data_IF_717541439467
#
_entry.id   IF_717541439467
#
_cell.length_a   1.000
_cell.length_b   1.000
_cell.length_c   1.000
_cell.angle_alpha   90.00
_cell.angle_beta   90.00
_cell.angle_gamma   90.00
#
_symmetry.space_group_name_H-M   'P 1'
#
loop_
_entity.id
_entity.type
_entity.pdbx_description
1 polymer ?
#
# COMPACT_ATOMS: atom_id res chain seq x y z
N UNK A 1 22.55 12.69 41.14
CA UNK A 1 21.50 13.25 40.04
C UNK A 1 21.21 14.87 40.60
N UNK A 2 21.17 15.61 39.62
CA UNK A 2 21.34 17.16 39.74
C UNK A 2 19.79 17.27 39.45
N UNK A 3 19.12 18.04 40.38
CA UNK A 3 17.70 18.63 39.97
C UNK A 3 17.44 19.90 40.11
N UNK A 4 17.06 21.08 39.68
CA UNK A 4 16.51 22.30 39.41
C UNK A 4 14.84 21.95 39.84
N UNK A 5 14.82 22.52 41.47
CA UNK A 5 13.13 22.57 42.00
C UNK A 5 12.88 23.56 42.21
N UNK A 6 11.64 24.27 41.82
CA UNK A 6 10.88 25.65 41.45
C UNK A 6 9.37 25.07 42.55
N UNK A 7 9.10 25.84 43.13
CA UNK A 7 7.73 25.96 44.33
C UNK A 7 6.17 25.69 43.20
N UNK A 8 6.44 26.31 42.41
CA UNK A 8 5.15 26.05 41.51
C UNK A 8 5.58 25.76 40.00
N UNK A 9 6.40 25.19 39.42
CA UNK A 9 6.70 24.87 38.53
C UNK A 9 7.40 23.28 38.33
N UNK A 10 7.02 22.35 36.99
CA UNK A 10 7.79 21.29 36.79
C UNK A 10 9.17 21.26 37.70
N UNK A 11 9.69 20.51 38.16
CA UNK A 11 11.21 20.42 38.73
C UNK A 11 12.02 19.78 37.13
N UNK A 12 12.92 20.27 37.16
CA UNK A 12 13.73 19.50 36.04
C UNK A 12 14.95 18.94 36.72
N UNK A 13 15.04 17.53 36.08
CA UNK A 13 15.98 16.42 36.40
C UNK A 13 16.78 16.50 35.36
N UNK A 14 18.56 15.76 35.64
CA UNK A 14 19.68 16.18 34.63
C UNK A 14 19.88 13.84 34.64
N UNK A 15 19.63 13.88 33.30
CA UNK A 15 19.30 12.10 33.16
C UNK A 15 21.09 12.11 32.34
N UNK A 16 21.09 11.05 32.32
CA UNK A 16 22.37 10.08 31.07
C UNK A 16 21.92 10.79 29.90
N UNK A 17 20.69 11.04 29.40
CA UNK A 17 20.70 11.54 27.84
C UNK A 17 20.10 13.01 28.14
N UNK A 18 20.05 13.62 28.53
CA UNK A 18 20.34 15.08 29.10
C UNK A 18 19.08 15.71 29.86
N UNK A 19 18.24 16.68 29.98
CA UNK A 19 17.61 17.48 31.08
C UNK A 19 16.07 17.21 30.67
N UNK A 20 15.48 16.45 31.76
CA UNK A 20 14.03 16.20 31.50
C UNK A 20 13.29 16.81 32.45
N UNK A 21 11.71 17.39 32.13
CA UNK A 21 10.95 17.86 33.09
C UNK A 21 9.86 16.88 33.50
N UNK A 22 9.95 17.35 34.88
CA UNK A 22 9.22 16.30 35.89
C UNK A 22 8.38 16.37 37.03
N UNK A 23 7.07 16.46 37.44
CA UNK A 23 5.92 17.25 38.17
C UNK A 23 4.95 17.27 37.85
N UNK A 24 4.00 17.91 38.45
CA UNK A 24 3.02 18.11 38.23
C UNK A 24 2.41 19.75 37.71
N UNK A 25 2.01 20.19 36.77
CA UNK A 25 1.97 21.59 36.24
C UNK A 25 0.37 22.06 36.78
N UNK A 26 0.41 22.57 37.73
CA UNK A 26 -0.92 23.37 37.75
C UNK A 26 -1.26 24.19 36.70
N UNK A 27 -2.19 23.75 35.59
CA UNK A 27 -2.82 24.25 34.42
C UNK A 27 -4.31 24.52 34.67
N UNK A 28 -5.23 25.45 34.84
CA UNK A 28 -6.43 25.87 34.89
C UNK A 28 -6.12 26.32 33.56
N UNK A 29 -6.18 25.14 32.53
CA UNK A 29 -7.29 25.40 31.34
C UNK A 29 -7.07 24.11 30.51
N UNK A 30 -8.73 23.03 31.02
CA UNK A 30 -8.25 22.41 30.37
C UNK A 30 -8.27 21.98 28.87
N UNK A 31 -7.19 22.26 28.08
CA UNK A 31 -6.68 21.82 26.96
C UNK A 31 -7.04 20.28 26.55
N UNK A 32 -7.85 19.74 25.68
CA UNK A 32 -8.04 18.87 25.41
C UNK A 32 -7.09 17.83 24.62
N UNK A 33 -6.20 17.35 25.35
CA UNK A 33 -5.18 16.62 24.40
C UNK A 33 -5.80 15.03 23.85
N UNK A 34 -6.17 15.78 22.63
CA UNK A 34 -7.07 14.25 21.79
C UNK A 34 -5.87 13.29 21.38
N UNK A 35 -5.84 12.30 22.39
CA UNK A 35 -5.21 11.12 21.41
C UNK A 35 -5.92 10.23 20.66
N UNK A 36 -5.63 10.05 19.39
CA UNK A 36 -6.30 9.17 18.34
C UNK A 36 -6.11 7.41 18.69
N UNK A 37 -5.56 7.36 19.99
CA UNK A 37 -5.01 5.75 20.73
C UNK A 37 -6.31 5.00 19.94
N UNK A 38 -6.48 4.35 18.72
CA UNK A 38 -7.23 3.62 18.36
C UNK A 38 -6.99 2.10 19.01
N UNK A 39 -7.40 1.96 20.09
CA UNK A 39 -6.92 0.52 21.34
C UNK A 39 -7.82 -0.57 20.69
N UNK A 40 -9.08 -0.53 20.29
CA UNK A 40 -9.74 -1.67 19.74
C UNK A 40 -10.16 -1.71 18.14
N UNK A 41 -9.16 -0.94 17.32
CA UNK A 41 -9.17 -1.36 15.76
C UNK A 41 -8.00 -2.54 15.49
N UNK A 42 -6.95 -2.25 16.16
CA UNK A 42 -5.69 -3.02 15.83
C UNK A 42 -5.83 -4.54 15.82
N UNK A 43 -6.79 -5.16 16.58
CA UNK A 43 -7.07 -6.62 16.70
C UNK A 43 -8.10 -6.95 15.82
N UNK A 44 -9.25 -6.07 15.10
CA UNK A 44 -9.47 -6.24 14.00
C UNK A 44 -9.08 -6.31 12.59
N UNK A 45 -8.10 -5.21 12.70
CA UNK A 45 -7.03 -5.11 11.13
C UNK A 45 -6.41 -6.16 11.48
N UNK A 46 -5.42 -6.17 12.14
CA UNK A 46 -4.78 -7.80 12.46
C UNK A 46 -5.45 -8.85 11.94
N UNK A 47 -6.65 -9.45 12.71
CA UNK A 47 -7.81 -10.60 12.25
C UNK A 47 -7.79 -10.67 10.86
N UNK A 48 -7.63 -9.18 10.20
CA UNK A 48 -8.17 -8.93 8.56
C UNK A 48 -6.75 -9.58 7.87
N UNK A 49 -5.69 -8.75 8.63
CA UNK A 49 -4.46 -9.08 7.71
C UNK A 49 -3.97 -11.09 7.67
N UNK A 50 -4.21 -11.08 9.09
CA UNK A 50 -3.81 -12.91 9.04
C UNK A 50 -4.81 -13.35 8.19
N UNK A 51 -6.54 -13.37 7.75
CA UNK A 51 -7.43 -14.30 7.36
C UNK A 51 -7.01 -13.96 6.14
N UNK A 52 -6.21 -12.79 5.24
CA UNK A 52 -5.78 -12.18 3.88
C UNK A 52 -4.24 -13.52 3.78
N UNK A 53 -2.96 -13.51 4.38
CA UNK A 53 -2.39 -14.14 4.72
C UNK A 53 -2.10 -15.63 4.82
N UNK A 54 -3.30 -16.15 5.38
CA UNK A 54 -3.39 -17.39 5.72
C UNK A 54 -4.44 -18.18 4.55
N UNK A 55 -3.94 -19.05 3.77
CA UNK A 55 -4.22 -20.02 2.97
C UNK A 55 -4.73 -20.91 3.55
N UNK A 56 -5.97 -20.77 3.23
CA UNK A 56 -7.44 -21.67 3.50
C UNK A 56 -7.26 -23.36 3.46
N UNK A 57 -6.20 -23.82 3.91
CA UNK A 57 -5.95 -25.15 4.53
C UNK A 57 -7.53 -26.13 4.50
N UNK A 58 -7.82 -26.72 2.89
CA UNK A 58 -8.20 -27.89 3.50
C UNK A 58 -9.75 -27.18 2.11
N UNK A 59 -9.54 -26.13 1.41
CA UNK A 59 -10.63 -26.33 -0.07
C UNK A 59 -10.37 -27.25 -1.38
N UNK A 60 -10.93 -27.84 -1.56
CA UNK A 60 -10.26 -28.70 -2.98
C UNK A 60 -10.57 -27.50 -3.70
N UNK A 61 -9.27 -27.29 -4.68
CA UNK A 61 -8.82 -26.71 -5.99
C UNK A 61 -10.25 -26.88 -6.68
N UNK A 62 -10.40 -25.63 -7.33
CA UNK A 62 -11.24 -26.18 -8.80
C UNK A 62 -10.56 -26.41 -9.74
N UNK A 63 -11.00 -26.86 -10.80
CA UNK A 63 -10.09 -27.70 -11.77
C UNK A 63 -9.52 -26.91 -12.76
N UNK A 64 -9.33 -25.32 -13.11
CA UNK A 64 -8.56 -24.44 -13.36
C UNK A 64 -7.76 -24.31 -12.13
N UNK A 65 -7.42 -24.11 -11.28
CA UNK A 65 -6.18 -23.77 -9.96
C UNK A 65 -5.56 -25.68 -9.89
N UNK A 66 -6.42 -26.64 -9.88
CA UNK A 66 -5.48 -27.86 -10.61
C UNK A 66 -4.23 -27.80 -11.58
N UNK A 67 -4.85 -27.36 -12.83
CA UNK A 67 -4.34 -26.94 -13.92
C UNK A 67 -3.04 -25.98 -13.69
N UNK A 68 -3.05 -24.73 -13.25
CA UNK A 68 -2.59 -24.22 -12.71
C UNK A 68 -1.55 -24.60 -11.82
N UNK A 69 -1.78 -25.30 -10.82
CA UNK A 69 -0.97 -25.93 -9.75
C UNK A 69 0.16 -27.14 -10.42
N UNK A 70 -0.45 -27.78 -11.52
CA UNK A 70 0.17 -28.88 -12.34
C UNK A 70 1.14 -28.14 -13.50
N UNK A 71 0.16 -27.15 -14.01
CA UNK A 71 1.46 -26.71 -15.16
C UNK A 71 2.69 -26.03 -14.47
N UNK A 72 2.57 -25.58 -13.08
CA UNK A 72 3.70 -24.77 -12.41
C UNK A 72 4.57 -25.91 -11.84
N UNK A 73 4.05 -27.23 -11.58
CA UNK A 73 4.81 -28.41 -11.00
C UNK A 73 5.80 -28.72 -12.54
N UNK A 74 5.07 -28.72 -13.75
CA UNK A 74 5.78 -29.25 -14.33
C UNK A 74 7.10 -28.57 -15.29
N UNK A 75 6.77 -26.95 -15.23
CA UNK A 75 6.97 -25.87 -15.83
C UNK A 75 8.37 -25.03 -14.79
N UNK A 76 8.30 -25.59 -13.44
CA UNK A 76 8.95 -24.66 -12.54
C UNK A 76 10.69 -25.06 -12.45
N UNK A 77 11.37 -24.67 -12.56
CA UNK A 77 13.04 -24.99 -12.62
C UNK A 77 13.62 -24.12 -11.52
N UNK A 78 14.65 -24.45 -11.69
CA UNK A 78 16.00 -23.55 -10.74
C UNK A 78 17.11 -23.47 -11.34
N UNK A 79 17.48 -22.43 -11.75
CA UNK A 79 18.69 -22.41 -12.84
C UNK A 79 20.11 -22.94 -11.48
N UNK A 80 21.29 -22.96 -12.14
CA UNK A 80 22.68 -23.46 -11.05
C UNK A 80 22.61 -22.24 -10.80
N UNK A 81 22.66 -21.02 -10.78
CA UNK A 81 22.66 -19.57 -10.30
C UNK A 81 21.92 -19.43 -9.51
N UNK A 82 20.62 -20.50 -9.17
CA UNK A 82 19.79 -20.48 -8.06
C UNK A 82 18.45 -19.56 -8.10
N UNK A 83 18.40 -19.00 -8.82
CA UNK A 83 17.30 -18.17 -9.98
C UNK A 83 16.09 -19.29 -10.69
N UNK A 84 14.84 -18.78 -10.00
CA UNK A 84 13.74 -19.54 -10.58
C UNK A 84 13.25 -18.97 -11.84
N UNK A 85 12.98 -20.56 -12.90
CA UNK A 85 12.11 -20.25 -14.00
C UNK A 85 11.13 -20.87 -13.95
N UNK A 86 9.95 -19.88 -14.36
CA UNK A 86 8.73 -20.11 -13.87
C UNK A 86 7.93 -20.05 -15.59
N UNK A 87 7.29 -20.96 -16.25
CA UNK A 87 6.54 -20.59 -17.43
C UNK A 87 5.25 -20.07 -16.82
N UNK A 88 4.36 -18.97 -17.64
CA UNK A 88 3.50 -18.56 -17.24
C UNK A 88 2.52 -19.50 -17.98
N UNK A 89 1.47 -19.53 -17.45
CA UNK A 89 -0.06 -20.63 -17.97
C UNK A 89 -0.54 -19.61 -19.09
N UNK A 90 -0.58 -19.75 -20.27
CA UNK A 90 -1.60 -18.93 -21.26
C UNK A 90 -3.21 -20.14 -21.32
N UNK A 91 -4.11 -19.07 -21.31
CA UNK A 91 -5.77 -19.51 -21.55
C UNK A 91 -6.14 -19.78 -22.97
N UNK A 92 -6.24 -21.10 -23.20
CA UNK A 92 -6.39 -21.67 -24.42
C UNK A 92 -7.17 -20.60 -25.51
N UNK A 93 -7.88 -19.59 -25.20
CA UNK A 93 -8.82 -18.35 -25.73
C UNK A 93 -8.05 -17.15 -25.73
N UNK A 94 -6.56 -16.99 -25.80
CA UNK A 94 -5.91 -16.25 -26.32
C UNK A 94 -5.26 -15.73 -27.64
N UNK A 95 -6.51 -16.03 -28.68
CA UNK A 95 -5.96 -16.52 -30.05
C UNK A 95 -5.19 -15.18 -30.79
N UNK A 96 -5.71 -13.65 -30.09
CA UNK A 96 -5.10 -12.56 -29.98
C UNK A 96 -4.18 -11.84 -29.08
N UNK A 97 -2.94 -12.21 -28.61
CA UNK A 97 -2.49 -12.15 -27.63
C UNK A 97 -1.09 -10.86 -28.53
N UNK A 98 -1.25 -10.14 -29.53
CA UNK A 98 -0.79 -9.11 -30.04
C UNK A 98 -0.20 -9.02 -31.41
N UNK A 99 -0.24 -8.25 -32.08
CA UNK A 99 0.34 -8.05 -33.18
C UNK A 99 2.22 -7.61 -33.22
N UNK A 100 2.37 -8.22 -33.56
CA UNK A 100 4.02 -7.51 -34.15
C UNK A 100 4.24 -6.03 -35.16
N UNK A 101 4.94 -5.24 -34.14
CA UNK A 101 5.24 -4.81 -35.30
C UNK A 101 6.23 -4.24 -35.89
N UNK A 102 6.21 -3.43 -37.42
CA UNK A 102 7.32 -3.40 -38.54
C UNK A 102 8.46 -2.89 -37.50
N UNK A 103 8.44 -2.12 -36.78
CA UNK A 103 9.77 -2.27 -35.63
C UNK A 103 10.22 -3.27 -35.16
N UNK A 104 9.56 -4.45 -35.02
CA UNK A 104 9.62 -5.92 -34.15
C UNK A 104 9.61 -5.84 -32.85
N UNK A 105 8.35 -4.86 -32.13
CA UNK A 105 7.83 -5.16 -30.83
C UNK A 105 6.46 -5.75 -30.78
N UNK A 106 6.40 -6.14 -30.08
CA UNK A 106 5.12 -6.77 -29.78
C UNK A 106 3.84 -6.15 -29.32
N UNK A 107 2.97 -6.00 -29.02
CA UNK A 107 1.80 -5.02 -29.25
C UNK A 107 1.03 -5.78 -28.90
N UNK A 108 0.80 -6.42 -27.54
CA UNK A 108 -0.24 -7.19 -27.24
C UNK A 108 -1.59 -6.33 -26.27
N UNK A 109 -2.96 -6.86 -26.97
CA UNK A 109 -4.03 -5.92 -26.43
C UNK A 109 -4.33 -6.66 -24.88
N UNK A 110 -4.22 -6.46 -24.08
CA UNK A 110 -4.60 -7.31 -22.61
C UNK A 110 -5.46 -7.23 -21.99
N UNK A 111 -6.41 -8.29 -22.29
CA UNK A 111 -7.91 -8.87 -22.58
C UNK A 111 -8.57 -7.72 -21.08
N UNK A 112 -8.76 -6.56 -21.33
CA UNK A 112 -9.54 -5.91 -19.83
C UNK A 112 -10.68 -6.76 -19.80
N UNK A 113 -11.66 -7.48 -18.64
CA UNK A 113 -12.85 -7.63 -18.77
C UNK A 113 -13.81 -6.54 -18.62
N UNK A 114 -14.65 -6.66 -19.83
CA UNK A 114 -15.20 -5.41 -20.34
C UNK A 114 -16.22 -5.20 -19.36
N UNK A 115 -16.48 -6.15 -18.31
CA UNK A 115 -17.37 -6.10 -16.98
C UNK A 115 -16.75 -5.40 -15.75
N UNK A 116 -16.17 -4.45 -16.13
CA UNK A 116 -15.74 -3.89 -14.71
C UNK A 116 -16.25 -2.75 -13.96
N UNK A 117 -17.41 -3.18 -13.68
CA UNK A 117 -18.63 -2.27 -12.46
C UNK A 117 -17.78 -2.60 -11.60
N UNK A 118 -16.91 -3.61 -11.09
CA UNK A 118 -16.31 -3.75 -9.82
C UNK A 118 -14.67 -3.58 -9.87
N UNK A 119 -14.39 -2.29 -10.74
CA UNK A 119 -13.52 -2.16 -9.46
C UNK A 119 -13.58 -1.85 -7.93
N UNK A 120 -13.59 -2.51 -7.40
CA UNK A 120 -14.00 -2.65 -6.13
C UNK A 120 -14.24 -0.89 -5.12
N UNK A 121 -14.25 -1.28 -3.88
CA UNK A 121 -14.46 0.20 -3.57
C UNK A 121 -13.03 0.97 -3.46
N UNK A 122 -11.87 0.75 -3.60
CA UNK A 122 -11.12 1.47 -4.09
C UNK A 122 -10.94 2.88 -5.25
N UNK A 123 -11.62 2.69 -5.99
CA UNK A 123 -12.56 3.95 -6.60
C UNK A 123 -13.49 4.82 -5.76
N UNK A 124 -13.60 4.30 -4.82
CA UNK A 124 -15.14 5.33 -3.95
C UNK A 124 -13.60 5.58 -2.79
N UNK A 125 -13.27 4.96 -2.17
CA UNK A 125 -11.54 5.29 -1.49
C UNK A 125 -10.58 6.10 -1.86
N UNK A 126 -10.48 5.98 -3.54
CA UNK A 126 -9.65 6.99 -3.82
C UNK A 126 -10.42 8.58 -3.65
N UNK A 127 -11.66 8.45 -4.11
CA UNK A 127 -12.26 9.68 -4.20
C UNK A 127 -12.83 10.45 -3.20
N UNK A 128 -13.17 9.43 -1.82
CA UNK A 128 -12.85 10.26 -0.97
C UNK A 128 -12.03 10.34 0.24
N UNK A 129 -10.14 9.77 -0.43
CA UNK A 129 -9.66 9.83 0.74
C UNK A 129 -9.27 11.35 0.44
N UNK A 130 -8.96 11.74 1.77
CA UNK A 130 -9.09 13.03 1.98
C UNK A 130 -7.03 13.02 1.31
N UNK A 131 -6.58 12.19 1.17
CA UNK A 131 -5.19 12.35 0.60
C UNK A 131 -5.25 12.80 -1.20
N UNK A 132 -5.77 12.29 -1.81
CA UNK A 132 -6.00 12.58 -2.75
C UNK A 132 -6.35 14.45 -3.35
N UNK A 133 -7.42 14.15 -2.35
CA UNK A 133 -7.94 15.88 -2.64
C UNK A 133 -6.83 17.03 -2.03
N UNK A 134 -5.96 16.64 -0.84
CA UNK A 134 -4.75 17.23 -0.54
C UNK A 134 -3.95 17.51 -1.81
N UNK A 135 -3.12 16.23 -2.32
CA UNK A 135 -2.43 16.15 -3.32
C UNK A 135 -3.05 16.92 -4.18
N UNK A 136 -4.10 16.82 -4.48
CA UNK A 136 -4.93 18.03 -5.79
C UNK A 136 -4.40 19.27 -5.33
N UNK A 137 -4.93 19.63 -4.32
CA UNK A 137 -4.71 20.63 -3.94
C UNK A 137 -3.08 21.38 -3.68
N UNK A 138 -2.29 20.26 -3.28
CA UNK A 138 -0.89 20.65 -3.46
C UNK A 138 -0.68 20.65 -4.67
N UNK A 139 -0.98 20.44 -5.55
CA UNK A 139 -0.34 20.08 -6.98
C UNK A 139 -0.84 21.29 -7.58
N UNK A 140 -2.23 21.67 -7.07
CA UNK A 140 -2.70 23.26 -7.29
C UNK A 140 -2.00 24.29 -7.00
N UNK A 141 -1.64 24.80 -5.94
CA UNK A 141 -0.79 25.18 -5.02
C UNK A 141 0.55 25.65 -6.49
N UNK A 142 0.83 25.03 -6.69
CA UNK A 142 2.20 24.89 -7.64
C UNK A 142 2.12 24.62 -9.06
N UNK A 143 1.68 25.69 -10.01
CA UNK A 143 1.39 26.16 -11.27
C UNK A 143 2.66 25.51 -12.08
N UNK A 144 3.96 25.43 -11.48
CA UNK A 144 4.99 24.58 -12.54
C UNK A 144 4.86 23.11 -12.37
N UNK A 145 4.55 22.77 -11.56
CA UNK A 145 4.62 21.18 -11.07
C UNK A 145 3.13 20.68 -11.73
N UNK A 146 2.49 21.20 -11.76
CA UNK A 146 0.91 21.07 -12.32
C UNK A 146 1.27 20.87 -13.94
N UNK A 147 1.65 21.72 -14.42
CA UNK A 147 2.11 21.85 -15.89
C UNK A 147 3.50 20.86 -16.30
N UNK A 148 4.34 20.90 -15.59
CA UNK A 148 5.34 19.85 -16.00
C UNK A 148 4.22 18.03 -15.88
N UNK A 149 3.46 17.64 -14.74
CA UNK A 149 2.87 16.65 -14.80
C UNK A 149 1.92 16.42 -15.72
N UNK A 150 1.24 17.65 -16.29
CA UNK A 150 0.58 17.50 -17.76
C UNK A 150 1.02 17.22 -18.50
N UNK A 151 2.51 18.21 -18.90
CA UNK A 151 3.00 17.55 -20.16
C UNK A 151 3.68 16.23 -20.24
N UNK A 152 4.17 15.61 -18.75
CA UNK A 152 4.42 14.28 -18.93
C UNK A 152 3.42 13.55 -18.84
N UNK A 153 2.17 13.57 -18.90
CA UNK A 153 0.72 12.42 -19.04
C UNK A 153 0.87 12.72 -20.74
N UNK A 154 0.77 13.60 -21.07
CA UNK A 154 0.52 13.96 -22.87
C UNK A 154 1.65 13.40 -23.67
N UNK A 155 3.13 12.89 -23.18
CA UNK A 155 4.11 12.19 -23.75
C UNK A 155 4.22 10.82 -23.61
N UNK A 156 3.07 10.38 -22.51
CA UNK A 156 3.11 9.05 -22.87
C UNK A 156 1.89 8.39 -23.83
N UNK A 157 0.55 9.29 -23.93
CA UNK A 157 -0.24 9.01 -25.09
C UNK A 157 0.49 8.88 -26.52
#
# INVERSE_FOLDING_TARGET
MQQIKSTNHPTLQKTSFGWIVAGHLNESVAKQTVCNLTINTLDNQLQKFWNIEEIAQGQPFTQEENKVEQHFIDTHQRTEEGRFVVRLPFKENTLELGQRTEEGRFVVRLPFKENTLELGESKGIANESKTLYLTERNLQKDQEVKQRYINFMNEYQ
#
